data_IF_948332938781
#
_entry.id   IF_948332938781
#
_cell.length_a   1.000
_cell.length_b   1.000
_cell.length_c   1.000
_cell.angle_alpha   90.00
_cell.angle_beta   90.00
_cell.angle_gamma   90.00
#
_symmetry.space_group_name_H-M   'P 1'
#
loop_
_entity.id
_entity.type
_entity.pdbx_description
1 polymer ?
#
# COMPACT_ATOMS: atom_id res chain seq x y z
N UNK A 1 -5.99 8.81 19.81
CA UNK A 1 -4.41 9.46 19.34
C UNK A 1 -3.42 10.17 20.54
N UNK A 2 -2.37 9.99 20.39
CA UNK A 2 -1.42 10.32 21.63
C UNK A 2 -1.01 11.73 21.46
N UNK A 3 -1.06 12.74 22.21
CA UNK A 3 -0.51 13.85 21.94
C UNK A 3 0.99 13.91 21.72
N UNK A 4 1.56 13.13 20.87
CA UNK A 4 3.42 13.25 21.00
C UNK A 4 3.56 14.82 20.42
N UNK A 5 4.32 15.46 20.53
CA UNK A 5 4.80 16.99 20.38
C UNK A 5 5.44 16.68 19.49
N UNK A 6 5.45 17.52 18.20
CA UNK A 6 6.55 17.67 16.90
C UNK A 6 8.01 17.34 17.07
N UNK A 7 8.32 18.34 18.25
CA UNK A 7 9.97 18.11 18.58
C UNK A 7 10.12 16.79 19.83
N UNK A 8 9.36 15.94 19.57
CA UNK A 8 10.14 14.59 20.03
C UNK A 8 10.85 14.08 19.30
N UNK A 9 11.67 13.40 19.91
CA UNK A 9 12.65 12.43 18.92
C UNK A 9 12.58 11.19 18.24
N UNK A 10 10.60 11.03 18.64
CA UNK A 10 10.44 9.68 17.96
C UNK A 10 9.11 10.13 17.84
N UNK A 11 8.87 11.24 17.08
CA UNK A 11 7.22 12.10 16.82
C UNK A 11 7.00 11.52 15.64
N UNK A 12 7.53 11.01 14.57
CA UNK A 12 7.73 10.24 13.27
C UNK A 12 6.85 8.72 13.21
N UNK A 13 7.98 7.77 14.47
CA UNK A 13 7.71 6.98 14.43
C UNK A 13 6.96 6.61 15.15
N UNK A 14 6.24 7.19 16.27
CA UNK A 14 5.05 7.26 17.35
C UNK A 14 3.41 7.70 16.52
N UNK A 15 3.68 8.58 15.33
CA UNK A 15 2.76 8.86 14.80
C UNK A 15 2.08 8.13 13.34
N UNK A 16 3.47 7.21 13.38
CA UNK A 16 3.01 6.25 11.78
C UNK A 16 2.01 4.61 12.88
N UNK A 17 2.92 4.61 13.99
CA UNK A 17 2.31 3.67 14.96
C UNK A 17 0.80 4.16 14.82
N UNK A 18 0.44 5.08 15.60
CA UNK A 18 -0.82 5.49 15.59
C UNK A 18 -1.94 5.40 14.20
N UNK A 19 -1.19 5.69 13.06
CA UNK A 19 -2.09 5.41 11.97
C UNK A 19 -2.10 4.09 11.83
N UNK A 20 -1.53 2.94 11.84
CA UNK A 20 -1.45 2.05 11.92
C UNK A 20 -3.10 1.15 12.82
N UNK A 21 -2.99 1.63 13.89
CA UNK A 21 -3.64 1.48 14.94
C UNK A 21 -4.90 2.09 14.47
N UNK A 22 -4.90 3.25 14.22
CA UNK A 22 -6.59 3.77 13.71
C UNK A 22 -7.00 3.00 11.81
N UNK A 23 -5.64 2.29 11.84
CA UNK A 23 -6.36 1.56 10.28
C UNK A 23 -6.90 0.02 11.07
N UNK A 24 -6.43 -0.29 11.84
CA UNK A 24 -6.96 -1.26 12.57
C UNK A 24 -8.99 -1.73 12.88
N UNK A 25 -8.60 -0.57 13.88
CA UNK A 25 -9.61 0.07 14.35
C UNK A 25 -10.68 0.73 13.35
N UNK A 26 -10.63 0.97 12.44
CA UNK A 26 -11.72 1.33 11.00
C UNK A 26 -11.25 0.18 10.50
N UNK A 27 -11.27 -1.06 10.67
CA UNK A 27 -11.47 -2.53 9.80
C UNK A 27 -10.76 -1.85 8.38
N UNK A 28 -9.88 -1.14 8.36
CA UNK A 28 -8.82 -0.94 7.16
C UNK A 28 -7.22 -1.56 6.76
N UNK A 29 -6.62 -1.73 8.03
CA UNK A 29 -5.68 -2.69 8.28
C UNK A 29 -5.86 -4.60 9.51
N UNK A 30 -5.40 -4.99 9.38
CA UNK A 30 -5.51 -6.29 9.79
C UNK A 30 -4.60 -6.22 11.19
N UNK A 31 -5.11 -7.10 12.05
CA UNK A 31 -3.98 -7.56 13.10
C UNK A 31 -2.74 -7.93 12.59
N UNK A 32 -2.71 -8.87 12.04
CA UNK A 32 -1.05 -9.10 11.03
C UNK A 32 -0.52 -7.63 10.70
N UNK A 33 -1.74 -6.91 10.34
CA UNK A 33 -1.07 -5.73 9.39
C UNK A 33 0.02 -4.77 10.82
N UNK A 34 -0.52 -4.86 11.54
CA UNK A 34 -0.11 -4.30 12.81
C UNK A 34 1.80 -4.97 13.09
N UNK A 35 1.54 -6.50 12.98
CA UNK A 35 2.44 -6.95 13.81
C UNK A 35 3.59 -6.79 12.59
N UNK A 36 3.51 -6.74 11.39
CA UNK A 36 3.77 -6.62 10.31
C UNK A 36 4.51 -5.06 10.13
N UNK A 37 4.12 -4.18 10.85
CA UNK A 37 4.53 -2.96 10.66
C UNK A 37 5.70 -2.58 11.88
N UNK A 38 5.48 -3.41 12.79
CA UNK A 38 6.79 -3.66 14.02
C UNK A 38 7.93 -4.48 13.44
N UNK A 39 7.21 -5.49 12.71
CA UNK A 39 9.00 -6.10 11.72
C UNK A 39 9.59 -4.82 11.05
N UNK A 40 8.98 -3.94 10.23
CA UNK A 40 9.11 -2.75 9.70
C UNK A 40 10.27 -2.11 10.43
N UNK A 41 9.68 -1.55 11.45
CA UNK A 41 10.42 -0.61 12.25
C UNK A 41 11.72 -1.01 12.67
N UNK A 42 11.25 -2.69 12.81
CA UNK A 42 12.59 -3.29 13.56
C UNK A 42 14.09 -3.33 12.84
N UNK A 43 13.66 -2.92 11.24
CA UNK A 43 14.70 -2.95 10.16
C UNK A 43 14.99 -1.71 10.10
N UNK A 44 13.62 -0.59 10.15
CA UNK A 44 14.08 0.94 10.25
C UNK A 44 15.06 0.67 11.11
N UNK A 45 14.94 0.51 12.72
CA UNK A 45 16.02 1.28 13.43
C UNK A 45 17.77 0.11 12.89
N UNK A 46 17.54 -0.56 12.19
CA UNK A 46 18.85 -0.97 12.08
C UNK A 46 19.32 -0.22 10.79
N UNK A 47 18.04 0.59 9.72
CA UNK A 47 18.90 1.00 8.81
C UNK A 47 19.09 2.51 9.12
N UNK A 48 18.89 2.69 10.53
CA UNK A 48 18.88 4.47 11.10
C UNK A 48 17.84 5.20 9.85
N UNK A 49 16.85 4.94 10.35
CA UNK A 49 15.46 5.59 9.94
C UNK A 49 15.62 6.20 9.00
N UNK A 50 15.93 6.20 7.98
CA UNK A 50 16.14 7.38 6.74
C UNK A 50 16.84 6.47 5.28
N UNK A 51 16.42 6.95 4.17
CA UNK A 51 16.64 6.56 3.01
C UNK A 51 17.96 6.63 2.93
N UNK A 52 18.50 5.39 2.78
CA UNK A 52 19.78 4.89 2.08
C UNK A 52 19.88 4.86 0.74
N UNK A 53 21.29 5.29 -0.03
CA UNK A 53 21.87 5.41 -1.07
C UNK A 53 21.26 4.02 -1.71
N UNK A 54 21.03 3.00 -1.39
CA UNK A 54 20.76 1.99 -2.07
C UNK A 54 19.38 1.77 -2.72
N UNK A 55 18.85 2.31 -1.80
CA UNK A 55 16.93 2.39 -2.08
C UNK A 55 16.94 3.50 -2.61
N UNK A 56 17.46 4.78 -2.50
CA UNK A 56 17.42 6.15 -3.65
C UNK A 56 17.32 5.49 -5.28
N UNK A 57 18.55 4.57 -4.98
CA UNK A 57 19.16 3.88 -6.41
C UNK A 57 18.52 2.98 -7.01
N UNK A 58 17.49 2.01 -6.22
CA UNK A 58 16.37 1.36 -5.85
C UNK A 58 15.35 1.70 -6.91
N UNK A 59 15.01 2.87 -6.39
CA UNK A 59 13.52 3.95 -6.31
C UNK A 59 13.33 4.57 -7.71
N UNK A 60 14.92 4.91 -8.00
CA UNK A 60 15.03 5.47 -9.43
C UNK A 60 14.77 4.44 -10.56
N UNK A 61 15.18 3.66 -10.29
CA UNK A 61 14.99 2.21 -11.24
C UNK A 61 13.63 2.35 -11.42
N UNK A 62 12.89 1.62 -10.18
CA UNK A 62 11.74 1.50 -10.23
C UNK A 62 10.40 2.81 -10.70
N UNK A 63 10.97 3.81 -10.82
CA UNK A 63 10.02 5.14 -11.11
C UNK A 63 10.49 4.99 -12.70
N UNK A 64 11.82 4.55 -13.44
CA UNK A 64 11.67 4.24 -15.00
C UNK A 64 11.39 3.43 -15.49
N UNK A 65 10.89 1.73 -14.36
CA UNK A 65 10.44 1.02 -14.78
C UNK A 65 8.90 1.14 -15.15
N UNK A 66 8.11 1.64 -14.35
CA UNK A 66 6.62 2.27 -13.96
C UNK A 66 6.39 3.64 -15.52
N UNK A 67 6.91 4.28 -15.60
CA UNK A 67 6.91 5.24 -16.47
C UNK A 67 7.31 4.84 -17.96
N UNK A 68 8.17 3.42 -18.11
CA UNK A 68 8.27 2.92 -19.76
C UNK A 68 7.31 1.65 -19.65
N UNK A 69 6.41 1.37 -18.85
CA UNK A 69 5.51 0.23 -18.28
C UNK A 69 4.26 0.50 -19.18
N UNK A 70 3.72 0.09 -19.90
CA UNK A 70 2.68 -0.15 -20.76
C UNK A 70 0.83 -0.38 -20.19
N UNK A 71 1.84 -1.45 -19.17
CA UNK A 71 0.43 -1.40 -18.23
C UNK A 71 1.03 -1.72 -16.61
N UNK A 72 1.17 -0.39 -16.06
CA UNK A 72 1.64 -0.15 -14.94
C UNK A 72 0.35 -0.32 -13.83
N UNK A 73 0.01 -1.38 -13.16
CA UNK A 73 -0.52 -1.07 -12.27
C UNK A 73 0.16 -1.23 -10.70
N UNK A 74 -0.57 -0.09 -9.81
CA UNK A 74 -0.49 -0.07 -8.35
C UNK A 74 -1.20 -0.84 -7.41
N UNK A 75 -0.53 -1.87 -6.63
CA UNK A 75 -1.31 -2.55 -5.45
C UNK A 75 -1.50 -1.73 -4.25
N UNK A 76 -2.15 -1.60 -3.58
CA UNK A 76 -3.04 -1.18 -2.52
C UNK A 76 -3.70 -2.45 -1.45
N UNK A 77 -2.70 -2.11 -0.30
CA UNK A 77 -3.25 -3.28 0.94
C UNK A 77 -3.63 -2.12 2.12
N UNK A 78 -3.84 -3.13 3.40
CA UNK A 78 -4.35 -2.07 4.39
C UNK A 78 -3.46 -1.08 5.03
N UNK A 79 -2.64 -1.49 5.59
CA UNK A 79 -1.33 -0.93 5.66
C UNK A 79 -0.65 0.59 5.18
N UNK A 80 -0.89 0.06 3.47
CA UNK A 80 -0.27 1.08 2.60
C UNK A 80 -1.47 2.12 2.67
N UNK A 81 -2.70 1.61 2.62
CA UNK A 81 -3.94 2.88 2.69
C UNK A 81 -4.16 3.42 4.20
N UNK A 82 -3.41 2.91 5.47
CA UNK A 82 -3.37 3.66 6.28
C UNK A 82 -2.02 4.26 6.59
N UNK A 83 -1.07 4.37 5.78
CA UNK A 83 -0.07 5.15 5.83
C UNK A 83 0.25 6.52 5.16
N UNK A 84 -0.35 5.88 3.63
CA UNK A 84 0.03 7.01 2.40
C UNK A 84 -0.57 6.89 1.78
N UNK A 85 -2.02 7.14 1.96
CA UNK A 85 -3.09 7.07 0.98
C UNK A 85 -2.73 8.06 0.26
N UNK A 86 -2.72 9.35 0.58
CA UNK A 86 -2.35 10.42 -0.32
C UNK A 86 -1.37 10.24 -1.49
N UNK A 87 0.03 9.59 -0.91
CA UNK A 87 1.07 9.70 -1.38
C UNK A 87 0.72 8.53 -2.70
N UNK A 88 -0.08 7.54 -2.42
CA UNK A 88 -0.28 6.46 -3.60
C UNK A 88 -1.56 7.28 -4.39
N UNK A 89 -2.50 8.59 -4.37
CA UNK A 89 -3.10 9.32 -4.56
C UNK A 89 -2.22 9.68 -5.93
N UNK A 90 -1.53 10.48 -5.63
CA UNK A 90 -0.20 11.12 -6.29
C UNK A 90 0.56 10.42 -7.06
N UNK A 91 1.05 9.26 -6.71
CA UNK A 91 1.83 7.94 -7.60
C UNK A 91 1.05 7.88 -8.53
N UNK A 92 -0.50 7.20 -8.61
CA UNK A 92 -1.47 7.26 -9.45
C UNK A 92 -1.72 8.11 -10.80
N UNK A 93 -1.89 9.02 -10.26
CA UNK A 93 -1.86 10.43 -11.12
C UNK A 93 -1.04 10.81 -12.53
N UNK A 94 0.47 10.42 -11.30
CA UNK A 94 1.53 11.11 -12.03
C UNK A 94 1.93 9.61 -12.76
N UNK A 95 1.63 8.57 -12.74
CA UNK A 95 2.04 7.39 -13.44
C UNK A 95 0.69 6.91 -14.97
N UNK A 96 -0.42 7.91 -14.58
CA UNK A 96 -2.04 7.38 -14.92
C UNK A 96 -1.87 5.86 -14.98
N UNK A 97 -1.46 5.46 -13.96
CA UNK A 97 -1.56 3.79 -13.49
C UNK A 97 -2.72 3.43 -12.33
N UNK A 98 -3.49 2.59 -12.36
CA UNK A 98 -5.11 2.33 -11.59
C UNK A 98 -4.33 2.11 -10.56
N UNK A 99 -4.99 2.07 -9.18
CA UNK A 99 -4.90 1.21 -7.95
C UNK A 99 -5.92 0.08 -7.93
N UNK A 100 -4.63 -1.06 -7.54
CA UNK A 100 -5.68 -2.26 -7.67
C UNK A 100 -5.69 -2.52 -6.00
N UNK A 101 -6.91 -3.11 -4.92
CA UNK A 101 -7.12 -3.19 -3.76
C UNK A 101 -6.24 -4.88 -3.82
N UNK A 102 -5.33 -5.11 -3.14
CA UNK A 102 -5.02 -6.45 -3.19
C UNK A 102 -4.54 -7.04 -1.76
N UNK A 103 -5.25 -7.87 -0.99
CA UNK A 103 -5.24 -8.20 0.11
C UNK A 103 -5.39 -9.57 0.48
N UNK A 104 -4.42 -10.31 1.47
CA UNK A 104 -3.80 -11.66 1.67
C UNK A 104 -5.44 -12.19 2.18
N UNK A 105 -6.09 -11.49 3.06
CA UNK A 105 -6.84 -12.21 3.45
C UNK A 105 -8.28 -11.69 3.36
N UNK A 106 -9.11 -12.49 2.27
CA UNK A 106 -10.58 -12.24 1.78
C UNK A 106 -11.31 -11.27 2.55
N UNK A 107 -11.79 -10.08 1.99
CA UNK A 107 -12.36 -9.16 3.28
C UNK A 107 -13.37 -7.80 2.52
N UNK A 108 -14.48 -8.49 2.00
CA UNK A 108 -15.19 -7.26 1.67
C UNK A 108 -16.05 -6.10 2.06
N UNK A 109 -15.64 -6.28 3.07
CA UNK A 109 -15.64 -5.43 4.05
C UNK A 109 -14.52 -4.41 4.23
N UNK A 110 -13.31 -4.97 4.22
CA UNK A 110 -11.93 -4.46 4.45
C UNK A 110 -11.55 -3.82 2.97
N UNK A 111 -11.98 -4.20 2.16
CA UNK A 111 -11.60 -4.02 0.68
C UNK A 111 -12.33 -2.78 0.26
N UNK A 112 -13.51 -2.80 0.47
CA UNK A 112 -14.30 -1.33 0.54
C UNK A 112 -14.00 -0.51 1.52
N UNK A 113 -13.73 -0.85 2.60
CA UNK A 113 -12.56 0.38 3.50
C UNK A 113 -11.27 0.95 3.13
N UNK A 114 -10.63 0.17 2.58
CA UNK A 114 -9.52 0.62 1.65
C UNK A 114 -9.97 1.32 0.56
N UNK A 115 -10.99 1.22 -0.62
CA UNK A 115 -11.35 1.97 -1.32
C UNK A 115 -11.88 2.98 -0.55
N UNK A 116 -12.81 3.34 0.63
CA UNK A 116 -13.45 4.62 0.92
C UNK A 116 -12.04 5.54 1.26
N UNK A 117 -11.05 4.82 2.04
CA UNK A 117 -9.77 5.71 2.67
C UNK A 117 -9.19 6.16 1.08
N UNK A 118 -8.80 5.81 0.20
CA UNK A 118 -8.34 6.39 -1.14
C UNK A 118 -9.21 7.25 -2.17
N UNK A 119 -11.05 7.00 -1.38
CA UNK A 119 -11.58 7.63 -2.19
C UNK A 119 -11.55 9.40 -1.35
N UNK A 120 -11.33 9.27 -0.10
CA UNK A 120 -11.52 10.46 0.43
C UNK A 120 -9.65 10.93 0.38
N UNK A 121 -9.29 10.56 0.28
CA UNK A 121 -7.81 10.96 -0.47
C UNK A 121 -7.47 11.41 -1.66
N UNK A 122 -8.66 11.48 -2.82
CA UNK A 122 -9.12 11.67 -3.54
C UNK A 122 -8.68 11.00 -5.28
N UNK A 123 -8.90 9.88 -4.42
CA UNK A 123 -8.83 8.84 -5.91
C UNK A 123 -10.26 8.44 -6.76
N UNK A 124 -9.74 8.18 -8.05
CA UNK A 124 -11.12 8.84 -8.80
C UNK A 124 -11.66 6.74 -8.94
N UNK A 125 -11.14 6.19 -9.77
CA UNK A 125 -11.28 4.66 -10.09
C UNK A 125 -10.17 3.94 -9.05
N UNK A 126 -10.68 2.72 -8.60
CA UNK A 126 -9.91 1.95 -7.83
C UNK A 126 -10.80 0.94 -7.98
N UNK A 127 -9.68 -0.33 -8.84
CA UNK A 127 -10.08 -1.59 -8.96
C UNK A 127 -9.68 -2.75 -8.25
N UNK A 128 -10.99 -3.21 -7.99
CA UNK A 128 -11.47 -4.01 -6.90
C UNK A 128 -11.00 -6.01 -7.01
N UNK A 129 -10.49 -6.41 -6.12
CA UNK A 129 -10.25 -7.70 -6.91
C UNK A 129 -11.62 -8.93 -7.12
N UNK A 130 -11.46 -9.75 -8.14
CA UNK A 130 -12.37 -10.00 -8.47
C UNK A 130 -12.39 -11.57 -8.75
N UNK A 131 -13.57 -12.37 -9.28
CA UNK A 131 -13.27 -13.95 -9.36
C UNK A 131 -13.08 -14.07 -10.77
N UNK A 132 -13.49 -13.52 -11.55
CA UNK A 132 -13.16 -13.34 -13.25
C UNK A 132 -11.67 -13.46 -13.80
N UNK A 133 -10.39 -13.02 -12.95
CA UNK A 133 -9.33 -13.19 -13.15
C UNK A 133 -8.38 -13.69 -12.06
N UNK A 134 -7.96 -14.78 -12.30
CA UNK A 134 -7.19 -15.29 -11.17
C UNK A 134 -5.61 -15.73 -11.54
N UNK A 135 -4.63 -15.30 -10.79
CA UNK A 135 -3.16 -15.71 -11.25
C UNK A 135 -3.16 -16.91 -10.95
N UNK A 136 -2.36 -17.69 -11.68
CA UNK A 136 -1.94 -19.22 -11.48
C UNK A 136 -0.63 -19.00 -10.71
N UNK A 137 -0.94 -20.03 -9.97
CA UNK A 137 0.69 -20.89 -8.62
C UNK A 137 0.50 -19.82 -7.70
N UNK A 138 -0.33 -19.21 -7.12
CA UNK A 138 -0.77 -18.28 -6.01
C UNK A 138 -1.99 -18.88 -5.19
N UNK A 139 -1.77 -19.45 -4.01
CA UNK A 139 -2.61 -20.30 -3.51
C UNK A 139 -3.74 -19.79 -2.52
N UNK A 140 -2.95 -18.38 -2.36
CA UNK A 140 -3.72 -17.37 -1.15
C UNK A 140 -5.04 -16.56 -1.75
N UNK A 141 -5.58 -15.73 -1.34
CA UNK A 141 -6.60 -14.91 -1.95
C UNK A 141 -6.17 -13.85 -2.78
N UNK A 142 -5.05 -13.56 -2.74
CA UNK A 142 -4.13 -12.35 -3.28
C UNK A 142 -4.08 -12.83 -5.39
N UNK A 143 -4.10 -13.68 -5.47
CA UNK A 143 -4.59 -14.73 -6.71
C UNK A 143 -5.90 -14.53 -7.55
N UNK A 144 -6.90 -13.72 -6.96
CA UNK A 144 -8.23 -13.36 -7.25
C UNK A 144 -7.41 -11.61 -7.70
N UNK A 145 -8.02 -11.33 -8.89
CA UNK A 145 -7.30 -9.76 -9.02
C UNK A 145 -8.51 -9.52 -10.63
N UNK A 146 -8.18 -8.21 -10.34
CA UNK A 146 -8.95 -7.09 -11.27
C UNK A 146 -8.49 -7.49 -13.02
N UNK A 147 -9.63 -8.10 -13.71
CA UNK A 147 -9.35 -7.97 -15.23
C UNK A 147 -8.69 -7.22 -15.94
N UNK A 148 -8.90 -6.18 -15.64
CA UNK A 148 -8.42 -4.72 -16.43
C UNK A 148 -6.98 -4.22 -15.35
N UNK A 149 -6.68 -4.74 -14.30
CA UNK A 149 -5.54 -4.20 -13.73
C UNK A 149 -4.46 -5.40 -13.40
N UNK A 150 -4.15 -6.00 -12.40
CA UNK A 150 -3.03 -7.11 -12.49
C UNK A 150 -2.98 -7.76 -13.12
N UNK A 151 -3.63 -8.56 -13.74
CA UNK A 151 -3.94 -9.65 -14.64
C UNK A 151 -3.56 -9.19 -16.01
N UNK A 152 -3.69 -8.00 -16.59
CA UNK A 152 -2.83 -7.94 -17.70
C UNK A 152 -1.71 -6.91 -17.86
N UNK A 153 -1.21 -7.02 -16.33
CA UNK A 153 -0.29 -5.56 -15.95
C UNK A 153 1.27 -6.28 -16.98
N UNK A 154 2.32 -5.32 -17.12
CA UNK A 154 3.33 -5.80 -17.45
C UNK A 154 4.68 -5.33 -16.27
N UNK A 155 4.16 -4.80 -15.70
CA UNK A 155 4.76 -3.87 -14.43
C UNK A 155 3.70 -3.50 -13.67
N UNK A 156 3.53 -4.52 -11.86
CA UNK A 156 3.07 -4.17 -10.72
C UNK A 156 4.01 -3.33 -9.68
N UNK A 157 3.39 -2.84 -8.99
CA UNK A 157 4.21 -1.70 -7.49
C UNK A 157 3.53 -2.52 -6.63
N UNK A 158 4.02 -3.24 -5.58
CA UNK A 158 3.48 -3.97 -4.44
C UNK A 158 4.31 -4.11 -3.25
N UNK A 159 3.55 -2.44 -2.74
CA UNK A 159 3.95 -2.17 -1.27
C UNK A 159 3.62 -2.66 -0.14
N UNK A 160 4.40 -2.85 1.16
CA UNK A 160 3.60 -3.47 2.24
C UNK A 160 2.64 -3.01 3.16
#
# INVERSE_FOLDING_TARGET
MTDVPESHPRYLSLRTRDAIVAGVEAGVTSIHGLIAHGRGEAFDYLLGERTRRFAKTATRAAAAMLLGARHPVLSVNGNVASLVPEEMVRLNASLKAPLEVNIFHASHARERAIEGVLRDAGAGEVLMPTTAAQLDHIDSNRRFVHPDGIYVADVVFVPL
#
